data_IF_833487714733
#
_entry.id   IF_833487714733
#
_cell.length_a   1.000
_cell.length_b   1.000
_cell.length_c   1.000
_cell.angle_alpha   90.00
_cell.angle_beta   90.00
_cell.angle_gamma   90.00
#
_symmetry.space_group_name_H-M   'P 1'
#
loop_
_entity.id
_entity.type
_entity.pdbx_description
1 polymer ?
#
# COMPACT_ATOMS: atom_id res chain seq x y z
N UNK A 1 -15.17 -29.14 -7.71
CA UNK A 1 -15.83 -28.19 -7.71
C UNK A 1 -16.45 -27.54 -9.09
N UNK A 2 -17.75 -27.67 -9.13
CA UNK A 2 -18.36 -26.89 -10.69
C UNK A 2 -17.95 -25.72 -10.93
N UNK A 3 -17.49 -25.73 -12.09
CA UNK A 3 -17.13 -24.48 -13.15
C UNK A 3 -18.58 -23.29 -12.61
N UNK A 4 -18.35 -22.81 -11.64
CA UNK A 4 -19.48 -21.64 -11.92
C UNK A 4 -19.48 -20.70 -12.89
N UNK A 5 -20.14 -20.71 -14.33
CA UNK A 5 -19.52 -19.81 -14.99
C UNK A 5 -20.34 -18.16 -14.80
N UNK A 6 -19.27 -16.73 -14.58
CA UNK A 6 -19.47 -16.03 -14.07
C UNK A 6 -19.87 -15.21 -15.56
N UNK A 7 -21.03 -14.42 -15.73
CA UNK A 7 -21.36 -12.98 -16.62
C UNK A 7 -20.14 -12.57 -17.30
N UNK A 8 -19.92 -12.22 -18.27
CA UNK A 8 -18.19 -12.18 -18.76
C UNK A 8 -18.62 -10.08 -18.58
N UNK A 9 -18.00 -9.44 -17.99
CA UNK A 9 -18.05 -7.99 -17.79
C UNK A 9 -16.83 -7.13 -19.21
N UNK A 10 -17.46 -7.06 -20.02
CA UNK A 10 -16.14 -6.84 -21.21
C UNK A 10 -16.84 -5.56 -21.97
N UNK A 11 -17.69 -4.89 -21.52
CA UNK A 11 -18.57 -3.33 -22.34
C UNK A 11 -19.18 -2.90 -20.76
N UNK A 12 -19.03 -1.54 -21.76
CA UNK A 12 -20.06 -0.69 -20.14
C UNK A 12 -21.51 -0.99 -19.98
N UNK A 13 -21.71 -1.47 -20.80
CA UNK A 13 -23.14 -2.16 -20.53
C UNK A 13 -23.46 -3.25 -19.67
N UNK A 14 -22.29 -4.22 -19.62
CA UNK A 14 -21.97 -5.70 -19.84
C UNK A 14 -21.61 -5.03 -17.71
N UNK A 15 -21.04 -3.99 -17.45
CA UNK A 15 -20.81 -3.20 -16.50
C UNK A 15 -21.71 -2.67 -15.50
N UNK A 16 -22.64 -1.87 -16.02
CA UNK A 16 -23.98 -1.76 -15.70
C UNK A 16 -24.42 -2.49 -15.35
N UNK A 17 -24.55 -3.74 -15.90
CA UNK A 17 -26.04 -4.57 -15.06
C UNK A 17 -25.30 -5.01 -14.14
N UNK A 18 -23.44 -5.44 -14.10
CA UNK A 18 -22.84 -5.92 -12.80
C UNK A 18 -23.16 -5.11 -11.56
N UNK A 19 -23.16 -4.06 -12.12
CA UNK A 19 -23.16 -3.02 -10.60
C UNK A 19 -24.83 -2.56 -10.45
N UNK A 20 -25.68 -3.23 -11.27
CA UNK A 20 -27.15 -3.24 -11.08
C UNK A 20 -27.47 -4.51 -9.63
N UNK A 21 -26.66 -5.63 -10.40
CA UNK A 21 -26.67 -7.16 -9.40
C UNK A 21 -26.21 -7.07 -8.13
N UNK A 22 -25.05 -6.04 -8.26
CA UNK A 22 -23.93 -5.78 -6.58
C UNK A 22 -24.55 -4.91 -6.01
N UNK A 23 -25.49 -4.05 -6.48
CA UNK A 23 -26.43 -3.02 -6.00
C UNK A 23 -27.63 -3.68 -4.91
N UNK A 24 -28.94 -4.91 -5.94
CA UNK A 24 -29.28 -5.59 -5.23
C UNK A 24 -29.02 -6.55 -4.64
N UNK A 25 -27.79 -7.03 -4.94
CA UNK A 25 -26.89 -7.92 -3.72
C UNK A 25 -26.64 -7.40 -1.92
N UNK A 26 -26.25 -5.81 -2.42
CA UNK A 26 -25.83 -5.13 -1.29
C UNK A 26 -26.67 -5.18 -0.28
N UNK A 27 -28.58 -4.31 -1.26
CA UNK A 27 -29.87 -4.11 -0.56
C UNK A 27 -30.21 -5.21 0.72
N UNK A 28 -30.26 -6.82 0.03
CA UNK A 28 -30.19 -8.05 0.87
C UNK A 28 -29.30 -7.98 2.04
N UNK A 29 -27.91 -7.61 1.73
CA UNK A 29 -27.17 -7.50 2.26
C UNK A 29 -27.34 -7.21 3.35
N UNK A 30 -27.63 -5.71 3.34
CA UNK A 30 -27.70 -4.83 4.37
C UNK A 30 -28.93 -4.78 5.52
N UNK A 31 -29.31 -6.10 5.64
CA UNK A 31 -30.88 -6.48 6.27
C UNK A 31 -29.95 -7.41 7.01
N UNK A 32 -28.46 -8.01 7.10
CA UNK A 32 -28.26 -9.31 7.83
C UNK A 32 -27.62 -8.79 9.67
N UNK A 33 -27.95 -9.55 10.10
CA UNK A 33 -27.16 -9.49 11.41
C UNK A 33 -25.58 -9.68 11.71
N UNK A 34 -25.33 -8.88 12.81
CA UNK A 34 -23.59 -8.81 13.08
C UNK A 34 -22.99 -10.63 13.04
N UNK A 35 -24.45 -11.70 13.37
CA UNK A 35 -23.58 -13.15 13.82
C UNK A 35 -23.34 -13.55 11.91
N UNK A 36 -24.26 -12.67 11.39
CA UNK A 36 -24.26 -13.49 9.96
C UNK A 36 -23.24 -12.91 9.14
N UNK A 37 -22.80 -11.57 9.26
CA UNK A 37 -22.17 -10.78 8.59
C UNK A 37 -20.57 -11.71 8.96
N UNK A 38 -20.44 -11.59 10.46
CA UNK A 38 -19.03 -12.60 10.82
C UNK A 38 -18.91 -13.60 10.62
N UNK A 39 -19.58 -14.91 10.22
CA UNK A 39 -19.39 -15.83 9.77
C UNK A 39 -19.05 -15.58 8.08
N UNK A 40 -20.06 -14.86 7.39
CA UNK A 40 -19.40 -14.97 6.14
C UNK A 40 -17.98 -13.98 6.33
N UNK A 41 -17.53 -13.09 6.84
CA UNK A 41 -16.31 -12.64 7.25
C UNK A 41 -15.13 -13.54 7.18
N UNK A 42 -15.42 -14.49 8.12
CA UNK A 42 -14.43 -15.35 8.91
C UNK A 42 -14.32 -16.51 7.41
N UNK A 43 -15.63 -16.83 6.61
CA UNK A 43 -15.04 -17.52 5.52
C UNK A 43 -14.45 -17.49 4.46
N UNK A 44 -15.11 -15.97 3.96
CA UNK A 44 -13.81 -15.69 2.93
C UNK A 44 -12.41 -15.28 3.49
N UNK A 45 -12.07 -15.24 4.73
CA UNK A 45 -10.57 -14.71 4.86
C UNK A 45 -10.13 -15.80 4.86
N UNK A 46 -10.54 -17.10 5.47
CA UNK A 46 -9.89 -18.43 5.48
C UNK A 46 -9.59 -18.66 4.38
N UNK A 47 -10.95 -18.52 3.29
CA UNK A 47 -10.39 -19.08 1.81
C UNK A 47 -9.72 -18.54 1.02
N UNK A 48 -8.94 -17.01 1.40
CA UNK A 48 -8.54 -15.96 0.69
C UNK A 48 -6.56 -16.51 1.35
N UNK A 49 -6.52 -16.57 2.95
CA UNK A 49 -5.54 -17.69 3.42
C UNK A 49 -4.95 -18.51 2.58
N UNK A 50 -6.01 -19.59 2.71
CA UNK A 50 -5.49 -21.05 1.98
C UNK A 50 -5.40 -20.79 0.64
N UNK A 51 -5.61 -20.03 -0.21
CA UNK A 51 -5.23 -19.47 -1.43
C UNK A 51 -4.23 -18.31 -1.42
N UNK A 52 -3.43 -17.76 -0.59
CA UNK A 52 -2.31 -17.13 -0.71
C UNK A 52 -1.39 -17.77 -1.37
N UNK A 53 -0.71 -19.25 -1.64
CA UNK A 53 0.46 -19.31 -2.36
C UNK A 53 0.35 -19.15 -3.97
N UNK A 54 -1.10 -19.96 -4.43
CA UNK A 54 -1.39 -19.94 -5.58
C UNK A 54 -1.71 -18.32 -5.73
N UNK A 55 -2.19 -17.45 -5.60
CA UNK A 55 -2.84 -16.21 -5.73
C UNK A 55 -1.37 -15.62 -5.87
N UNK A 56 -0.45 -15.66 -5.00
CA UNK A 56 0.85 -15.37 -5.02
C UNK A 56 1.44 -15.59 -6.44
N UNK A 57 1.72 -16.45 -6.83
CA UNK A 57 2.62 -17.25 -7.78
C UNK A 57 1.71 -16.57 -9.07
N UNK A 58 0.45 -17.11 -9.21
CA UNK A 58 0.01 -16.09 -10.29
C UNK A 58 0.28 -14.32 -10.66
N UNK A 59 0.30 -14.04 -9.30
CA UNK A 59 0.23 -12.46 -9.36
C UNK A 59 1.70 -11.92 -9.81
N UNK A 60 2.62 -12.92 -9.45
CA UNK A 60 4.46 -12.66 -10.33
C UNK A 60 4.22 -13.18 -11.66
N UNK A 61 4.22 -14.17 -11.83
CA UNK A 61 3.62 -14.72 -13.01
C UNK A 61 2.93 -13.29 -14.39
N UNK A 62 1.95 -12.91 -13.58
CA UNK A 62 1.60 -11.70 -14.94
C UNK A 62 2.20 -10.42 -14.92
N UNK A 63 2.50 -10.18 -13.81
CA UNK A 63 3.14 -8.94 -13.41
C UNK A 63 4.27 -9.02 -13.95
N UNK A 64 5.04 -10.02 -13.77
CA UNK A 64 6.36 -9.95 -13.84
C UNK A 64 7.11 -8.97 -12.60
N UNK A 65 6.33 -8.80 -11.34
CA UNK A 65 6.75 -8.25 -10.60
C UNK A 65 6.67 -8.40 -9.48
N UNK A 66 8.10 -8.33 -8.54
CA UNK A 66 7.99 -8.97 -6.95
C UNK A 66 8.51 -10.29 -6.47
N UNK A 67 8.07 -10.60 -5.57
CA UNK A 67 8.74 -11.61 -4.86
C UNK A 67 7.55 -12.82 -4.59
N UNK A 68 7.39 -14.38 -4.74
CA UNK A 68 6.09 -15.04 -4.64
C UNK A 68 5.98 -15.13 -3.30
N UNK A 69 7.28 -15.34 -2.13
CA UNK A 69 7.25 -15.72 -1.13
C UNK A 69 6.81 -14.69 -0.28
N UNK A 70 7.25 -12.86 -0.55
CA UNK A 70 7.07 -12.08 -0.42
C UNK A 70 5.58 -11.45 -0.17
N UNK A 71 4.62 -11.84 -1.58
CA UNK A 71 3.20 -11.67 -2.21
C UNK A 71 2.42 -12.70 -1.06
N UNK A 72 2.83 -14.06 -0.69
CA UNK A 72 2.46 -14.82 0.21
C UNK A 72 2.32 -14.53 1.55
N UNK A 73 3.02 -13.75 1.74
CA UNK A 73 3.16 -12.64 3.14
C UNK A 73 1.94 -12.00 2.86
N UNK A 74 2.11 -10.91 1.96
CA UNK A 74 0.72 -10.09 1.85
C UNK A 74 -0.45 -10.31 2.18
N UNK A 75 -0.41 -11.39 0.95
CA UNK A 75 -2.18 -12.56 1.08
C UNK A 75 -2.04 -12.40 2.36
N UNK A 76 -1.29 -13.53 2.89
CA UNK A 76 -1.74 -13.78 4.79
C UNK A 76 -2.50 -12.38 5.46
N UNK A 77 -1.14 -11.67 5.18
CA UNK A 77 -1.65 -9.87 5.46
C UNK A 77 -3.19 -9.79 5.53
N UNK A 78 -3.04 -9.75 4.20
CA UNK A 78 -4.95 -8.80 3.97
C UNK A 78 -5.56 -10.01 3.60
N UNK A 79 -5.27 -11.18 4.35
CA UNK A 79 -6.70 -12.04 4.64
C UNK A 79 -6.43 -12.48 6.35
N UNK A 80 -5.52 -12.82 7.14
CA UNK A 80 -5.85 -13.59 8.25
C UNK A 80 -5.40 -12.04 9.61
N UNK A 81 -4.66 -11.45 8.97
CA UNK A 81 -4.46 -9.76 9.77
C UNK A 81 -5.47 -9.38 9.70
N UNK A 82 -6.21 -9.16 8.71
CA UNK A 82 -7.20 -8.08 8.66
C UNK A 82 -8.42 -8.91 9.30
N UNK A 83 -9.01 -10.19 8.95
CA UNK A 83 -9.67 -10.74 9.74
C UNK A 83 -9.69 -10.71 11.87
N UNK A 84 -8.28 -11.19 12.33
CA UNK A 84 -8.01 -10.56 13.72
C UNK A 84 -7.81 -9.13 13.93
N UNK A 85 -7.70 -8.24 13.23
CA UNK A 85 -8.00 -7.28 13.75
C UNK A 85 -9.84 -6.44 13.82
N UNK A 86 -10.63 -6.75 12.85
CA UNK A 86 -11.86 -6.59 12.88
C UNK A 86 -12.83 -7.73 12.93
N UNK A 87 -12.61 -9.11 13.70
CA UNK A 87 -13.35 -9.68 13.75
C UNK A 87 -14.60 -9.97 15.36
N UNK A 88 -14.10 -8.82 15.92
CA UNK A 88 -14.72 -8.42 17.42
C UNK A 88 -15.63 -6.79 16.83
N UNK A 89 -15.03 -6.10 15.87
CA UNK A 89 -15.37 -5.17 15.77
C UNK A 89 -17.39 -5.01 15.30
N UNK A 90 -17.78 -4.62 16.14
CA UNK A 90 -19.65 -4.22 15.73
C UNK A 90 -19.55 -3.33 14.46
N UNK A 91 -20.25 -3.61 13.18
CA UNK A 91 -20.69 -3.39 12.17
C UNK A 91 -22.24 -3.31 11.54
N UNK A 92 -23.00 -3.55 12.86
CA UNK A 92 -24.54 -4.06 12.28
C UNK A 92 -24.80 -3.09 13.51
N UNK A 93 -26.06 -2.05 13.65
CA UNK A 93 -26.91 -1.73 14.56
C UNK A 93 -26.14 -0.65 15.21
N UNK A 94 -26.78 -0.29 16.33
CA UNK A 94 -25.99 0.14 17.66
C UNK A 94 -24.68 -0.13 17.83
N UNK A 95 -23.28 0.58 17.18
CA UNK A 95 -22.42 0.64 18.02
C UNK A 95 -21.61 1.03 18.72
N UNK A 96 -22.34 2.36 19.40
CA UNK A 96 -21.68 2.50 20.93
C UNK A 96 -23.03 3.52 21.33
N UNK A 97 -23.06 3.32 22.29
CA UNK A 97 -24.15 4.79 23.07
C UNK A 97 -23.41 5.33 24.43
N UNK A 98 -23.43 6.43 24.05
CA UNK A 98 -23.19 7.27 25.54
C UNK A 98 -24.54 7.87 26.26
N UNK A 99 -25.01 7.05 27.36
CA UNK A 99 -26.27 7.50 28.09
C UNK A 99 -25.89 8.67 28.76
N UNK A 100 -24.74 9.44 29.34
CA UNK A 100 -24.78 10.61 29.32
C UNK A 100 -25.21 11.59 28.88
N UNK A 101 -25.04 11.64 27.26
CA UNK A 101 -25.46 12.60 26.69
C UNK A 101 -26.68 12.34 25.74
N UNK A 102 -26.99 11.09 25.95
CA UNK A 102 -28.11 10.57 24.72
C UNK A 102 -28.01 10.04 23.58
N UNK A 103 -26.42 9.80 23.38
CA UNK A 103 -26.31 9.46 21.80
C UNK A 103 -25.86 8.06 22.03
N UNK A 104 -26.66 7.95 20.64
CA UNK A 104 -26.19 6.55 19.91
C UNK A 104 -25.55 6.55 18.59
N UNK A 105 -24.19 5.80 18.57
CA UNK A 105 -23.65 5.60 16.63
C UNK A 105 -24.30 4.48 16.38
N UNK A 106 -24.36 4.59 15.03
CA UNK A 106 -25.21 3.17 14.21
C UNK A 106 -24.40 3.09 13.20
N UNK A 107 -23.97 2.09 13.23
CA UNK A 107 -23.52 1.53 11.99
C UNK A 107 -24.63 1.22 10.59
N UNK A 108 -24.15 1.92 9.63
CA UNK A 108 -24.98 1.37 7.99
C UNK A 108 -24.53 1.44 7.47
N UNK A 109 -24.21 0.42 6.18
CA UNK A 109 -23.81 0.17 5.01
C UNK A 109 -23.42 1.52 4.15
N UNK A 110 -22.52 1.77 3.68
CA UNK A 110 -22.71 2.60 2.48
C UNK A 110 -23.30 2.62 1.17
N UNK A 111 -23.03 1.33 0.54
CA UNK A 111 -23.86 0.61 -0.40
C UNK A 111 -22.83 0.25 -1.40
N UNK A 112 -22.84 0.33 -2.88
CA UNK A 112 -21.60 -0.26 -3.56
C UNK A 112 -20.48 0.86 -3.45
N UNK A 113 -18.97 -0.42 -3.06
CA UNK A 113 -17.67 0.27 -3.48
C UNK A 113 -17.42 -0.05 -4.57
N UNK A 114 -16.66 1.51 -5.81
CA UNK A 114 -15.98 0.81 -6.64
C UNK A 114 -14.52 1.14 -6.22
N UNK A 115 -13.82 -0.21 -6.25
CA UNK A 115 -12.57 -0.50 -5.88
C UNK A 115 -11.56 -0.68 -7.27
N UNK A 116 -10.71 0.58 -7.06
CA UNK A 116 -9.29 0.51 -7.98
C UNK A 116 -8.16 -0.82 -7.22
N UNK A 117 -7.66 -1.29 -8.10
CA UNK A 117 -6.24 -2.33 -7.97
C UNK A 117 -5.14 -2.22 -8.63
N UNK A 118 -4.06 -1.70 -7.65
CA UNK A 118 -2.96 -1.66 -8.89
C UNK A 118 -2.24 -2.94 -8.74
N UNK A 119 -1.13 -2.65 -10.02
CA UNK A 119 -0.37 -3.20 -10.46
C UNK A 119 0.59 -4.49 -9.51
N UNK A 120 1.22 -3.52 -8.66
CA UNK A 120 2.31 -3.75 -7.85
C UNK A 120 1.72 -4.89 -6.13
N UNK A 121 0.50 -4.96 -6.09
CA UNK A 121 -0.44 -5.45 -5.01
C UNK A 121 -1.61 -5.99 -5.49
N UNK A 122 -2.13 -6.80 -6.34
CA UNK A 122 -3.19 -6.90 -6.98
C UNK A 122 -4.09 -8.26 -6.20
N UNK A 123 -3.22 -8.62 -5.78
CA UNK A 123 -4.69 -9.96 -4.84
C UNK A 123 -4.43 -9.43 -3.18
N UNK A 124 -3.58 -9.27 -3.14
CA UNK A 124 -3.89 -8.71 -1.26
C UNK A 124 -4.45 -7.15 -1.65
N UNK A 125 -4.48 -6.40 -2.41
CA UNK A 125 -5.54 -5.43 -2.45
C UNK A 125 -7.01 -5.83 -2.49
N UNK A 126 -7.07 -6.53 -3.85
CA UNK A 126 -8.28 -7.04 -3.93
C UNK A 126 -9.14 -7.88 -3.12
N UNK A 127 -8.32 -8.81 -1.94
CA UNK A 127 -8.77 -9.43 -0.66
C UNK A 127 -9.01 -8.36 0.36
N UNK A 128 -8.10 -7.44 0.59
CA UNK A 128 -8.57 -6.53 1.84
C UNK A 128 -9.57 -5.66 1.52
N UNK A 129 -9.69 -5.09 0.62
CA UNK A 129 -11.00 -4.03 -0.08
C UNK A 129 -11.93 -5.28 -0.03
N UNK A 130 -12.31 -6.58 -0.49
CA UNK A 130 -13.24 -7.28 -0.08
C UNK A 130 -13.70 -7.52 0.90
N UNK A 131 -12.65 -8.07 1.80
CA UNK A 131 -13.23 -8.47 3.18
C UNK A 131 -13.60 -6.96 4.13
N UNK A 132 -12.86 -5.87 3.99
CA UNK A 132 -13.39 -5.02 4.66
C UNK A 132 -14.75 -4.48 4.03
N UNK A 133 -15.49 -4.35 2.69
CA UNK A 133 -16.68 -4.30 2.09
C UNK A 133 -17.53 -5.09 2.83
N UNK A 134 -17.33 -6.74 2.79
CA UNK A 134 -18.04 -7.91 3.44
C UNK A 134 -18.32 -7.63 4.90
N UNK A 135 -17.59 -7.47 5.52
CA UNK A 135 -17.52 -6.96 7.01
C UNK A 135 -18.13 -5.84 7.34
N UNK A 136 -18.57 -5.09 6.37
CA UNK A 136 -19.16 -3.16 6.73
C UNK A 136 -20.52 -3.59 5.73
N UNK A 137 -20.79 -4.90 5.36
CA UNK A 137 -22.70 -4.78 4.75
C UNK A 137 -22.38 -4.21 3.26
N UNK A 138 -21.69 -3.99 2.88
CA UNK A 138 -21.35 -3.52 1.60
C UNK A 138 -20.90 -4.21 -0.31
N UNK A 139 -21.65 -3.60 -0.88
CA UNK A 139 -21.17 -4.44 -2.11
C UNK A 139 -19.95 -3.99 -2.83
N UNK A 140 -19.24 -4.83 -3.51
CA UNK A 140 -17.85 -4.10 -4.05
C UNK A 140 -17.88 -4.44 -5.64
N UNK A 141 -17.37 -3.54 -6.73
CA UNK A 141 -16.73 -3.79 -8.06
C UNK A 141 -15.59 -3.79 -8.36
N UNK A 142 -14.97 -4.49 -8.42
CA UNK A 142 -13.38 -4.47 -8.57
C UNK A 142 -13.00 -3.89 -10.31
N UNK A 143 -12.30 -2.55 -10.23
CA UNK A 143 -11.08 -2.43 -11.51
C UNK A 143 -10.21 -2.67 -11.47
N UNK A 144 -9.67 -3.98 -11.62
CA UNK A 144 -7.94 -4.35 -11.94
C UNK A 144 -7.52 -3.74 -12.95
N UNK A 145 -6.27 -3.51 -12.88
CA UNK A 145 -5.12 -3.02 -13.58
C UNK A 145 -5.10 -4.29 -14.45
N UNK A 146 -4.59 -3.67 -15.97
CA UNK A 146 -5.18 -4.48 -17.49
C UNK A 146 -4.11 -5.66 -17.06
N UNK A 147 -2.70 -5.38 -16.55
CA UNK A 147 -1.72 -6.14 -16.39
C UNK A 147 -2.07 -7.04 -15.14
N UNK A 148 -2.38 -6.64 -14.69
CA UNK A 148 -2.83 -7.53 -13.46
C UNK A 148 -4.19 -7.93 -12.78
N UNK A 149 -4.90 -8.26 -14.24
CA UNK A 149 -6.50 -8.75 -14.14
C UNK A 149 -6.28 -9.94 -13.76
N UNK A 150 -5.53 -11.16 -14.21
CA UNK A 150 -6.29 -12.24 -13.84
C UNK A 150 -5.89 -12.80 -12.41
N UNK A 151 -4.91 -12.26 -11.92
CA UNK A 151 -4.29 -12.76 -10.46
C UNK A 151 -5.45 -11.72 -9.59
N UNK A 152 -5.98 -10.45 -10.09
CA UNK A 152 -7.37 -10.22 -9.40
C UNK A 152 -8.25 -10.49 -9.17
N UNK A 153 -8.85 -11.35 -10.30
CA UNK A 153 -9.98 -11.63 -10.76
C UNK A 153 -10.33 -12.97 -9.76
N UNK A 154 -9.05 -13.84 -10.23
CA UNK A 154 -8.69 -15.17 -9.29
C UNK A 154 -8.99 -14.65 -7.50
N UNK A 155 -8.43 -13.89 -7.33
CA UNK A 155 -8.65 -13.11 -5.58
C UNK A 155 -9.97 -13.02 -5.29
N UNK A 156 -10.60 -12.21 -6.42
CA UNK A 156 -12.41 -11.86 -6.17
C UNK A 156 -12.87 -13.55 -6.40
N UNK A 157 -12.80 -14.05 -6.89
CA UNK A 157 -13.54 -15.31 -7.11
C UNK A 157 -13.10 -16.63 -6.06
N UNK A 158 -12.28 -16.04 -5.68
CA UNK A 158 -11.80 -17.15 -4.40
C UNK A 158 -12.75 -16.58 -3.08
N UNK A 159 -12.61 -14.75 -2.86
CA UNK A 159 -13.63 -15.11 -1.76
C UNK A 159 -15.25 -14.59 -1.85
N UNK A 160 -15.47 -14.32 -3.18
CA UNK A 160 -17.32 -14.47 -4.04
C UNK A 160 -17.73 -15.96 -3.32
N UNK A 161 -16.88 -16.81 -3.35
CA UNK A 161 -17.43 -18.14 -3.59
C UNK A 161 -17.26 -18.59 -2.50
N UNK A 162 -16.47 -18.35 -1.33
CA UNK A 162 -16.30 -18.70 -0.05
C UNK A 162 -17.63 -17.71 0.76
N UNK A 163 -18.10 -16.36 0.63
CA UNK A 163 -18.60 -15.62 1.31
C UNK A 163 -20.52 -15.94 0.83
N UNK A 164 -20.61 -16.80 -0.55
CA UNK A 164 -22.07 -17.03 -1.22
C UNK A 164 -21.98 -18.57 -0.43
N UNK A 165 -21.07 -19.51 -0.24
CA UNK A 165 -20.99 -20.98 0.82
C UNK A 165 -21.32 -20.34 2.23
N UNK A 166 -20.87 -19.27 2.67
CA UNK A 166 -21.21 -19.02 3.95
C UNK A 166 -22.39 -18.10 3.98
N UNK A 167 -23.55 -18.00 3.18
CA UNK A 167 -24.75 -17.37 3.30
C UNK A 167 -25.30 -15.97 2.55
N UNK A 168 -24.01 -15.20 2.04
CA UNK A 168 -23.81 -13.86 1.11
C UNK A 168 -24.96 -14.07 -0.01
N UNK A 169 -25.87 -12.70 -0.39
CA UNK A 169 -26.15 -12.91 -1.54
C UNK A 169 -25.04 -12.53 -2.87
N UNK A 170 -25.84 -13.68 -3.73
CA UNK A 170 -24.66 -14.14 -5.12
C UNK A 170 -24.69 -12.04 -5.69
N UNK A 171 -23.60 -12.41 -6.33
CA UNK A 171 -23.19 -10.81 -6.92
C UNK A 171 -23.05 -9.80 -6.00
N UNK A 172 -22.66 -10.08 -4.95
CA UNK A 172 -22.03 -9.02 -4.03
C UNK A 172 -20.76 -8.73 -3.87
N UNK A 173 -19.90 -9.12 -4.74
CA UNK A 173 -18.67 -9.12 -5.46
C UNK A 173 -18.88 -9.16 -7.18
N UNK A 174 -18.53 -8.31 -7.74
CA UNK A 174 -17.83 -7.96 -9.14
C UNK A 174 -16.78 -7.98 -9.67
N UNK A 175 -16.11 -7.91 -11.00
CA UNK A 175 -15.46 -6.85 -11.52
C UNK A 175 -15.33 -6.71 -12.99
N UNK A 176 -14.47 -6.33 -13.40
CA UNK A 176 -14.15 -5.69 -14.85
C UNK A 176 -13.56 -7.31 -15.13
N UNK A 177 -13.75 -7.76 -16.69
CA UNK A 177 -13.17 -8.97 -16.90
C UNK A 177 -11.83 -7.85 -18.18
N UNK A 178 -12.41 -6.99 -19.07
CA UNK A 178 -11.64 -6.42 -19.63
C UNK A 178 -11.83 -5.07 -19.66
N UNK A 179 -10.38 -4.52 -18.25
CA UNK A 179 -10.51 -3.16 -17.85
C UNK A 179 -9.77 -2.29 -18.54
N UNK A 180 -10.74 -1.02 -19.63
CA UNK A 180 -9.94 0.38 -19.84
C UNK A 180 -10.59 1.20 -18.73
N UNK A 181 -9.76 2.38 -19.07
CA UNK A 181 -9.86 3.44 -18.79
C UNK A 181 -11.90 4.04 -18.12
N UNK A 182 -12.31 3.96 -19.52
CA UNK A 182 -13.80 3.70 -20.04
C UNK A 182 -14.41 3.15 -18.43
N UNK A 183 -14.15 2.00 -18.76
CA UNK A 183 -14.79 0.76 -17.77
C UNK A 183 -14.49 1.35 -16.35
N UNK A 184 -12.87 1.70 -15.80
CA UNK A 184 -12.70 2.55 -15.05
C UNK A 184 -13.55 3.50 -14.33
N UNK A 185 -13.68 4.21 -14.83
CA UNK A 185 -14.59 5.49 -15.01
C UNK A 185 -16.29 5.59 -14.70
N UNK A 186 -16.56 4.42 -15.56
CA UNK A 186 -17.59 4.23 -15.19
C UNK A 186 -18.19 3.48 -13.81
N UNK A 187 -17.02 2.77 -13.24
CA UNK A 187 -16.88 2.48 -11.98
C UNK A 187 -17.12 3.56 -10.82
N UNK A 188 -16.15 4.40 -10.74
CA UNK A 188 -16.09 5.58 -9.79
C UNK A 188 -17.45 6.61 -10.60
N UNK A 189 -18.13 6.71 -11.16
CA UNK A 189 -19.47 7.43 -11.34
C UNK A 189 -20.29 6.75 -10.91
N UNK A 190 -21.17 5.09 -11.40
CA UNK A 190 -21.97 4.65 -10.45
C UNK A 190 -21.69 3.96 -8.93
N UNK A 191 -20.71 4.13 -8.80
CA UNK A 191 -20.50 3.45 -7.29
C UNK A 191 -20.73 4.60 -6.06
N UNK A 192 -21.29 4.34 -5.22
CA UNK A 192 -21.57 5.16 -3.73
C UNK A 192 -20.60 5.70 -3.78
N UNK A 193 -19.11 4.64 -3.21
CA UNK A 193 -17.98 5.42 -2.90
C UNK A 193 -16.81 4.95 -3.79
N UNK A 194 -15.42 5.34 -3.68
CA UNK A 194 -14.30 4.98 -4.58
C UNK A 194 -13.22 4.75 -3.56
N UNK A 195 -13.04 3.22 -3.54
CA UNK A 195 -11.70 3.19 -2.93
C UNK A 195 -10.56 2.79 -3.88
N UNK A 196 -10.01 3.84 -4.02
CA UNK A 196 -8.42 3.87 -4.79
C UNK A 196 -7.16 3.48 -4.22
N UNK A 197 -6.65 2.94 -5.54
CA UNK A 197 -4.87 2.56 -4.59
C UNK A 197 -4.59 2.78 -6.04
N UNK A 198 -3.28 2.91 -6.30
CA UNK A 198 -3.28 3.02 -8.09
C UNK A 198 -2.25 4.70 -8.21
N UNK A 199 -1.39 4.93 -9.57
CA UNK A 199 -0.70 6.05 -9.63
C UNK A 199 -1.43 7.64 -8.82
N UNK A 200 -0.83 8.51 -9.25
CA UNK A 200 -1.51 9.48 -8.97
C UNK A 200 -2.18 10.02 -9.86
N UNK A 201 -2.40 9.73 -10.83
CA UNK A 201 -3.50 10.03 -12.27
C UNK A 201 -4.54 9.75 -12.35
N UNK A 202 -4.58 8.39 -11.72
CA UNK A 202 -5.75 7.91 -10.97
C UNK A 202 -6.31 8.25 -9.67
N UNK A 203 -5.62 8.30 -9.17
CA UNK A 203 -6.26 8.91 -7.56
C UNK A 203 -6.79 10.16 -8.04
N UNK A 204 -5.99 11.14 -8.63
CA UNK A 204 -6.62 12.39 -8.85
C UNK A 204 -7.86 11.85 -9.66
N UNK A 205 -8.44 11.67 -10.47
CA UNK A 205 -9.50 10.69 -11.20
C UNK A 205 -10.20 10.30 -10.42
N UNK A 206 -10.09 9.72 -9.42
CA UNK A 206 -11.07 9.28 -8.23
C UNK A 206 -11.62 9.98 -6.94
N UNK A 207 -10.73 11.43 -6.64
CA UNK A 207 -10.80 12.68 -5.96
C UNK A 207 -11.91 13.26 -6.65
N UNK A 208 -11.62 13.38 -8.32
CA UNK A 208 -12.57 14.83 -9.55
C UNK A 208 -13.75 13.95 -10.40
N UNK A 209 -13.99 12.44 -10.08
CA UNK A 209 -15.02 12.07 -10.30
C UNK A 209 -16.49 12.41 -9.87
N UNK A 210 -16.94 13.53 -8.55
CA UNK A 210 -18.01 13.81 -7.71
C UNK A 210 -18.37 13.00 -6.87
N UNK A 211 -17.43 11.62 -6.81
CA UNK A 211 -18.41 10.79 -6.01
C UNK A 211 -17.41 11.06 -4.32
N UNK A 212 -17.58 10.36 -3.35
CA UNK A 212 -16.89 10.26 -2.27
C UNK A 212 -15.59 9.27 -2.57
N UNK A 213 -14.68 9.77 -2.46
CA UNK A 213 -12.93 8.50 -2.28
C UNK A 213 -12.37 8.66 -1.30
N UNK A 214 -11.59 7.63 -1.10
CA UNK A 214 -10.59 7.04 -0.07
C UNK A 214 -9.63 7.11 -0.67
N UNK A 215 -8.45 7.36 -1.51
CA UNK A 215 -7.48 7.34 -2.49
C UNK A 215 -6.30 7.29 -1.39
N UNK A 216 -5.08 6.78 -2.22
CA UNK A 216 -3.77 6.54 -1.65
C UNK A 216 -3.14 7.55 -2.59
N UNK A 217 -2.04 8.61 -1.86
CA UNK A 217 -1.22 9.11 -2.95
C UNK A 217 0.18 8.08 -3.06
N UNK A 218 1.65 8.79 -3.56
CA UNK A 218 2.49 8.02 -3.98
C UNK A 218 2.93 8.57 -2.36
N UNK A 219 3.94 7.44 -2.19
CA UNK A 219 5.13 7.47 -0.90
C UNK A 219 5.92 7.97 -1.21
N UNK A 220 6.96 8.61 -0.85
CA UNK A 220 8.76 9.08 -1.12
C UNK A 220 9.30 9.38 0.53
N UNK A 221 9.02 7.98 1.00
CA UNK A 221 9.22 8.25 2.79
C UNK A 221 11.22 9.09 2.61
N UNK A 222 11.20 9.57 3.41
CA UNK A 222 12.49 9.59 4.01
C UNK A 222 12.96 9.16 5.00
N UNK A 223 14.01 8.58 5.55
CA UNK A 223 14.27 7.65 6.98
C UNK A 223 15.35 8.78 7.30
N UNK A 224 15.27 9.54 8.45
CA UNK A 224 16.56 9.85 9.12
C UNK A 224 17.29 9.34 10.19
N UNK A 225 19.07 8.67 10.08
CA UNK A 225 19.25 8.06 11.15
C UNK A 225 20.05 9.07 12.25
N UNK A 226 19.94 9.08 13.06
CA UNK A 226 20.49 10.25 14.23
C UNK A 226 21.87 10.01 14.55
N UNK A 227 22.28 10.27 14.95
CA UNK A 227 23.50 9.96 16.27
C UNK A 227 23.72 8.56 17.32
N UNK A 228 22.58 9.06 18.01
CA UNK A 228 22.27 8.30 18.75
C UNK A 228 21.33 6.95 18.45
N UNK A 229 20.85 6.68 17.15
CA UNK A 229 20.64 5.22 16.51
C UNK A 229 21.51 3.86 16.46
N UNK A 230 20.36 3.04 17.22
CA UNK A 230 21.64 1.46 16.63
C UNK A 230 21.20 1.70 15.58
N UNK A 231 22.91 1.52 15.07
CA UNK A 231 22.95 1.15 13.60
C UNK A 231 22.43 0.51 12.75
N UNK A 232 22.82 -1.18 13.76
CA UNK A 232 22.45 -2.07 13.22
C UNK A 232 21.06 -2.34 13.14
N UNK A 233 19.88 -2.13 13.43
CA UNK A 233 19.10 -1.83 13.79
C UNK A 233 18.23 -1.14 12.54
N UNK A 234 18.52 -0.16 12.57
CA UNK A 234 18.41 1.08 11.76
C UNK A 234 18.94 0.60 10.19
N UNK A 235 19.79 0.14 9.78
CA UNK A 235 20.45 -0.01 8.49
C UNK A 235 19.74 -1.63 8.12
N UNK A 236 19.07 -2.59 8.91
CA UNK A 236 18.21 -3.84 8.85
C UNK A 236 17.59 -3.60 8.47
N UNK A 237 16.50 -2.55 9.47
CA UNK A 237 15.13 -2.09 9.15
C UNK A 237 14.94 -1.53 7.44
N UNK A 238 15.72 -0.63 7.00
CA UNK A 238 15.92 -0.13 6.06
C UNK A 238 16.21 -1.15 4.98
N UNK A 239 16.90 -2.36 5.02
CA UNK A 239 17.35 -3.21 3.87
C UNK A 239 15.74 -4.37 3.95
N UNK A 240 15.65 -4.90 4.87
CA UNK A 240 14.36 -5.06 5.06
C UNK A 240 12.86 -4.52 4.30
N UNK A 241 12.52 -3.48 4.91
CA UNK A 241 11.50 -2.66 3.82
C UNK A 241 11.83 -2.20 2.86
N UNK A 242 13.26 -1.79 2.13
CA UNK A 242 13.70 -1.81 0.79
C UNK A 242 13.01 -3.18 0.02
N UNK A 243 13.98 -4.20 0.58
CA UNK A 243 14.24 -5.53 -0.64
C UNK A 243 12.55 -6.48 -0.42
N UNK A 244 11.59 -5.84 1.04
CA UNK A 244 10.52 -6.74 0.73
C UNK A 244 9.78 -6.05 -0.33
N UNK A 245 9.23 -7.95 -1.24
CA UNK A 245 8.46 -7.74 -2.62
C UNK A 245 9.13 -6.68 -3.17
N UNK A 246 10.59 -6.57 -3.60
CA UNK A 246 11.36 -5.63 -4.46
C UNK A 246 10.91 -4.10 -4.04
N UNK A 247 10.86 -3.91 -2.81
CA UNK A 247 10.26 -2.37 -2.33
C UNK A 247 8.74 -2.04 -2.68
N UNK A 248 8.04 -2.89 -3.22
CA UNK A 248 6.47 -2.76 -3.66
C UNK A 248 5.49 -1.93 -2.66
N UNK A 249 5.77 -1.88 -1.80
CA UNK A 249 5.09 -0.58 -0.66
C UNK A 249 5.34 0.55 -0.49
N UNK A 250 4.54 1.07 -0.87
CA UNK A 250 4.77 2.92 -1.18
C UNK A 250 5.04 3.23 -0.07
N UNK A 251 4.68 2.73 1.44
CA UNK A 251 5.55 3.12 2.91
C UNK A 251 7.15 2.54 3.06
N UNK A 252 7.44 2.06 1.80
CA UNK A 252 9.52 2.19 2.20
C UNK A 252 9.58 3.03 1.65
N UNK A 253 10.94 2.92 2.26
CA UNK A 253 12.04 4.22 2.91
C UNK A 253 12.84 4.31 1.14
N UNK A 254 12.48 5.66 0.55
CA UNK A 254 13.19 5.75 -0.62
C UNK A 254 14.30 6.59 -0.58
N UNK A 255 14.52 7.69 0.48
CA UNK A 255 15.96 7.82 1.24
C UNK A 255 16.43 7.74 2.20
N UNK A 256 17.67 7.46 2.87
CA UNK A 256 18.33 8.05 3.96
C UNK A 256 18.82 9.23 4.18
N UNK A 257 18.35 9.68 5.39
CA UNK A 257 19.67 11.06 5.74
C UNK A 257 20.23 10.58 7.25
N UNK A 258 21.57 11.18 7.13
CA UNK A 258 22.39 10.20 7.82
C UNK A 258 23.17 11.63 8.54
N UNK A 259 23.22 11.63 9.79
CA UNK A 259 23.87 12.12 10.59
C UNK A 259 25.51 12.06 10.23
N UNK A 260 26.30 13.46 9.85
CA UNK A 260 27.81 13.23 9.41
C UNK A 260 28.77 12.03 10.44
N UNK A 261 28.07 12.53 11.39
CA UNK A 261 28.98 11.86 12.67
C UNK A 261 29.00 10.54 12.43
N UNK A 262 27.84 9.74 12.29
CA UNK A 262 27.83 8.50 12.07
C UNK A 262 27.93 7.59 10.89
N UNK A 263 28.16 8.56 9.78
CA UNK A 263 27.68 8.45 8.10
C UNK A 263 28.20 7.62 7.77
N UNK A 264 29.89 7.33 7.81
CA UNK A 264 30.99 6.26 7.45
C UNK A 264 30.74 4.92 8.08
N UNK A 265 30.14 5.23 9.20
CA UNK A 265 29.56 3.77 9.87
C UNK A 265 28.63 3.06 9.13
N UNK A 266 27.79 3.71 9.07
CA UNK A 266 26.07 3.88 8.69
C UNK A 266 26.54 2.84 7.06
N UNK A 267 27.36 3.84 6.19
CA UNK A 267 27.87 3.06 4.97
C UNK A 267 28.28 1.98 5.14
N UNK A 268 29.02 1.79 5.70
CA UNK A 268 29.97 0.31 6.18
C UNK A 268 29.55 -0.85 6.18
N UNK A 269 27.95 -0.63 7.51
CA UNK A 269 27.11 -1.20 7.81
C UNK A 269 26.03 -2.01 6.25
N UNK A 270 25.63 -0.73 5.69
CA UNK A 270 24.73 -1.25 4.63
C UNK A 270 25.94 -2.58 2.87
N UNK A 271 27.01 -2.04 3.29
CA UNK A 271 27.86 -2.38 2.28
C UNK A 271 28.09 -3.54 2.87
N UNK A 272 27.96 -4.28 4.11
CA UNK A 272 28.73 -5.38 4.78
C UNK A 272 27.24 -6.43 4.34
N UNK A 273 25.91 -5.49 4.42
CA UNK A 273 25.25 -6.23 4.22
C UNK A 273 24.29 -6.45 3.05
N UNK A 274 25.69 -6.64 1.99
CA UNK A 274 25.21 -6.61 0.69
C UNK A 274 24.34 -5.69 -0.09
N UNK A 275 24.45 -4.32 0.44
CA UNK A 275 24.15 -3.66 -0.21
C UNK A 275 25.51 -2.75 -1.80
N UNK A 276 25.12 -2.15 -2.42
CA UNK A 276 25.67 -1.68 -3.44
C UNK A 276 25.85 -0.07 -3.25
N UNK A 277 26.93 0.38 -3.32
CA UNK A 277 27.36 1.66 -3.44
C UNK A 277 27.55 2.15 -4.85
N UNK A 278 26.84 3.02 -5.68
CA UNK A 278 27.22 3.03 -7.35
C UNK A 278 28.22 4.59 -7.14
N UNK A 279 28.70 4.74 -7.98
CA UNK A 279 29.87 5.79 -7.96
C UNK A 279 30.26 6.30 -9.43
N UNK A 280 30.48 7.15 -9.55
CA UNK A 280 30.56 8.27 -11.20
C UNK A 280 29.92 7.68 -11.76
N UNK A 281 30.27 6.73 -13.16
CA UNK A 281 29.75 6.67 -14.04
C UNK A 281 28.34 5.90 -14.02
N UNK A 282 28.93 5.02 -12.82
CA UNK A 282 27.17 3.44 -12.70
C UNK A 282 26.44 4.45 -12.14
N UNK A 283 26.95 5.38 -11.19
CA UNK A 283 25.72 6.03 -10.41
C UNK A 283 24.97 7.09 -11.97
N UNK A 284 25.11 7.70 -12.66
CA UNK A 284 24.38 7.97 -13.63
C UNK A 284 23.89 7.67 -14.43
N UNK A 285 24.00 6.35 -15.13
CA UNK A 285 23.54 5.02 -15.48
C UNK A 285 22.17 4.53 -14.69
N UNK A 286 22.15 4.55 -13.80
CA UNK A 286 21.17 4.10 -12.75
C UNK A 286 20.31 5.52 -12.46
N UNK A 287 20.85 6.40 -12.26
CA UNK A 287 19.83 7.71 -12.13
C UNK A 287 18.82 7.76 -13.31
N UNK A 288 20.03 7.97 -14.84
CA UNK A 288 19.03 7.34 -15.76
C UNK A 288 18.23 6.48 -16.12
N UNK A 289 17.83 5.39 -15.36
CA UNK A 289 16.79 4.86 -15.27
C UNK A 289 15.84 4.57 -14.40
N UNK A 290 16.20 5.45 -13.34
CA UNK A 290 14.98 5.67 -12.51
C UNK A 290 13.74 6.04 -13.05
N UNK A 291 13.56 7.44 -14.35
CA UNK A 291 12.96 7.83 -14.64
C UNK A 291 13.00 7.64 -16.35
N UNK A 292 11.71 8.04 -16.80
CA UNK A 292 12.04 7.63 -18.60
C UNK A 292 10.76 9.13 -18.28
N UNK A 293 10.64 10.34 -19.19
CA UNK A 293 10.13 11.49 -19.28
C UNK A 293 9.79 12.28 -18.36
N UNK A 294 9.94 11.76 -17.28
CA UNK A 294 10.00 12.33 -16.18
C UNK A 294 9.12 11.72 -14.94
N UNK A 295 8.35 10.53 -15.45
CA UNK A 295 7.56 9.70 -14.96
C UNK A 295 8.53 8.33 -14.64
N UNK A 296 8.05 7.56 -13.51
CA UNK A 296 9.04 6.65 -12.94
C UNK A 296 8.86 5.44 -13.98
N UNK A 297 9.62 5.05 -14.00
CA UNK A 297 10.26 3.67 -15.23
C UNK A 297 9.40 2.65 -14.82
N UNK A 298 8.57 2.61 -15.28
CA UNK A 298 7.76 1.35 -14.97
C UNK A 298 8.45 -0.46 -15.09
N UNK A 299 9.75 -0.35 -16.09
CA UNK A 299 10.84 -1.34 -16.26
C UNK A 299 11.42 -1.73 -14.73
N UNK A 300 11.41 -0.79 -13.82
CA UNK A 300 12.19 -1.45 -12.64
C UNK A 300 11.62 -1.63 -11.48
N UNK A 301 9.95 -0.98 -11.21
CA UNK A 301 9.27 -1.19 -10.33
C UNK A 301 9.26 -2.77 -10.29
N UNK A 302 9.40 -3.03 -8.58
CA UNK A 302 9.35 -4.48 -8.41
C UNK A 302 10.36 -5.10 -8.81
N UNK A 303 11.22 -5.30 -9.73
CA UNK A 303 12.44 -5.47 -9.83
C UNK A 303 13.40 -6.11 -8.79
N UNK A 304 14.53 -7.01 -9.05
CA UNK A 304 15.28 -6.66 -8.02
C UNK A 304 16.77 -5.49 -8.27
N UNK A 305 17.88 -5.70 -7.19
CA UNK A 305 18.66 -4.78 -7.68
C UNK A 305 19.38 -5.32 -8.33
N UNK A 306 19.64 -6.23 -8.95
CA UNK A 306 20.37 -6.80 -9.77
C UNK A 306 20.47 -6.72 -11.12
N UNK A 307 18.87 -6.86 -11.20
CA UNK A 307 17.86 -6.53 -12.31
C UNK A 307 17.79 -4.94 -12.97
N UNK A 308 17.66 -4.29 -12.07
CA UNK A 308 17.93 -2.83 -12.35
C UNK A 308 19.08 -2.63 -12.69
N UNK A 309 20.24 -2.83 -11.72
CA UNK A 309 21.89 -2.77 -12.69
C UNK A 309 22.19 -3.23 -14.34
N UNK A 310 21.25 -4.49 -14.53
CA UNK A 310 20.61 -4.89 -15.66
C UNK A 310 20.48 -4.18 -16.95
N UNK A 311 19.18 -3.62 -16.31
CA UNK A 311 18.38 -2.41 -17.29
C UNK A 311 19.60 -0.80 -17.10
N UNK A 312 20.20 -0.72 -16.32
CA UNK A 312 21.07 0.43 -16.21
C UNK A 312 22.45 -0.02 -17.12
N UNK A 313 23.01 -1.15 -17.59
CA UNK A 313 24.13 -1.39 -18.11
C UNK A 313 25.09 -1.12 -16.97
N UNK A 314 25.14 -1.70 -16.02
CA UNK A 314 26.13 -1.81 -14.55
C UNK A 314 25.98 -3.33 -14.43
N UNK A 315 27.34 -3.66 -13.68
CA UNK A 315 27.46 -4.87 -13.54
C UNK A 315 28.12 -4.97 -11.71
N UNK A 316 27.10 -5.78 -11.04
CA UNK A 316 26.87 -5.39 -9.34
C UNK A 316 27.20 -7.42 -9.09
N UNK A 317 28.08 -7.00 -7.65
CA UNK A 317 27.74 -8.24 -7.03
C UNK A 317 26.70 -9.65 -7.31
N UNK A 318 26.23 -10.52 -7.53
CA UNK A 318 25.54 -11.63 -7.29
C UNK A 318 25.28 -11.03 -5.73
N UNK A 319 23.92 -11.26 -5.41
CA UNK A 319 23.03 -10.82 -4.39
C UNK A 319 23.04 -9.90 -3.77
N UNK A 320 23.26 -9.19 -4.45
CA UNK A 320 22.97 -7.05 -4.44
C UNK A 320 22.15 -7.37 -3.83
N UNK A 321 21.37 -6.43 -2.73
CA UNK A 321 20.02 -6.67 -1.85
C UNK A 321 19.41 -4.26 -2.82
N UNK A 322 20.14 -4.08 -2.86
CA UNK A 322 19.95 -2.57 -2.75
C UNK A 322 20.97 -2.08 -3.82
N UNK A 323 20.59 -1.40 -4.56
CA UNK A 323 21.33 -0.08 -5.15
C UNK A 323 21.53 1.31 -4.17
N UNK A 324 22.83 1.78 -3.93
CA UNK A 324 22.24 2.88 -2.96
C UNK A 324 23.10 3.84 -4.10
N UNK A 325 22.66 5.07 -3.99
CA UNK A 325 23.04 6.53 -4.83
C UNK A 325 23.11 7.16 -3.33
N UNK A 326 24.46 8.38 -3.73
CA UNK A 326 25.33 9.01 -2.47
C UNK A 326 24.64 10.00 -3.54
N UNK A 327 23.89 10.64 -2.68
CA UNK A 327 23.48 12.29 -4.09
C UNK A 327 23.23 13.27 -2.86
N UNK A 328 23.23 14.62 -3.34
CA UNK A 328 23.15 15.68 -2.56
C UNK A 328 21.99 16.82 -2.38
N UNK A 329 21.14 17.05 -3.78
CA UNK A 329 20.08 17.37 -3.76
C UNK A 329 19.09 15.90 -3.70
N UNK A 330 17.96 16.86 -2.77
CA UNK A 330 17.00 16.28 -2.47
C UNK A 330 15.86 17.21 -3.62
N UNK A 331 15.85 17.72 -4.24
CA UNK A 331 14.74 18.29 -5.04
C UNK A 331 14.40 17.49 -6.46
N UNK A 332 13.37 17.44 -6.96
CA UNK A 332 12.72 16.57 -7.96
C UNK A 332 13.87 16.69 -9.09
N UNK A 333 14.75 17.16 -9.36
CA UNK A 333 15.54 17.58 -10.76
C UNK A 333 16.86 16.42 -10.26
N UNK A 334 16.68 16.00 -9.13
CA UNK A 334 17.57 14.92 -8.95
C UNK A 334 16.30 13.97 -8.94
N UNK A 335 16.61 12.10 -9.94
CA UNK A 335 15.99 11.25 -10.16
C UNK A 335 16.21 10.07 -8.47
N UNK A 336 17.00 10.10 -7.93
CA UNK A 336 17.17 9.79 -6.74
C UNK A 336 16.49 9.79 -5.84
N UNK A 337 15.88 11.09 -5.87
CA UNK A 337 15.25 12.24 -5.08
C UNK A 337 13.64 11.65 -5.32
N UNK A 338 13.05 10.85 -6.03
CA UNK A 338 11.70 10.54 -6.27
C UNK A 338 11.57 9.30 -5.39
N UNK A 339 10.19 8.50 -5.64
CA UNK A 339 10.09 7.38 -4.89
C UNK A 339 10.27 6.44 -6.76
N UNK A 340 10.32 5.53 -5.82
CA UNK A 340 11.12 3.98 -6.97
C UNK A 340 10.56 3.18 -6.84
N UNK A 341 9.62 2.22 -6.00
CA UNK A 341 9.20 1.44 -6.23
C UNK A 341 10.14 -0.14 -6.28
N UNK A 342 11.01 -0.02 -5.83
CA UNK A 342 12.57 -0.96 -5.83
C UNK A 342 13.50 -0.94 -5.21
N UNK A 343 14.15 -1.73 -5.32
CA UNK A 343 15.36 -1.58 -4.10
C UNK A 343 16.59 -1.21 -4.93
N UNK A 344 15.87 0.30 -5.08
CA UNK A 344 16.95 1.54 -5.25
C UNK A 344 16.98 2.78 -3.95
N UNK A 345 18.07 3.16 -4.12
CA UNK A 345 18.11 4.04 -2.20
C UNK A 345 18.93 5.61 -2.12
N UNK A 346 18.71 6.28 -1.59
CA UNK A 346 19.43 7.68 -1.80
C UNK A 346 19.85 7.90 -0.54
N UNK A 347 21.21 7.85 -0.62
CA UNK A 347 21.81 8.44 0.52
C UNK A 347 22.17 9.62 0.59
N UNK A 348 22.13 10.88 2.11
CA UNK A 348 22.22 11.63 2.19
C UNK A 348 22.68 11.44 3.56
N UNK A 349 23.80 12.98 3.15
CA UNK A 349 24.43 14.11 4.34
C UNK A 349 23.80 14.47 5.14
N UNK A 350 23.78 14.64 6.53
CA UNK A 350 23.39 15.82 7.13
C UNK A 350 24.02 16.25 8.50
N UNK A 351 24.76 17.69 8.42
CA UNK A 351 25.27 18.15 9.29
C UNK A 351 24.97 18.23 10.55
N UNK A 352 23.89 18.12 10.83
CA UNK A 352 22.83 18.43 12.15
C UNK A 352 21.27 18.16 11.88
N UNK A 353 20.58 17.81 12.91
CA UNK A 353 19.26 17.36 12.83
C UNK A 353 18.62 18.70 12.47
N UNK A 354 18.67 19.58 12.44
CA UNK A 354 18.05 20.79 11.44
C UNK A 354 18.19 21.03 9.71
N UNK A 355 19.91 20.65 9.37
CA UNK A 355 19.91 20.02 8.29
C UNK A 355 18.82 18.53 7.86
N UNK A 356 18.97 17.47 8.92
CA UNK A 356 18.42 16.43 8.75
C UNK A 356 16.80 16.69 8.31
N UNK A 357 16.55 17.27 9.21
CA UNK A 357 14.71 17.73 8.79
C UNK A 357 14.31 18.26 8.16
N UNK A 358 15.06 19.32 7.19
CA UNK A 358 14.75 20.12 5.95
C UNK A 358 15.10 19.63 4.92
N UNK A 359 16.22 18.49 4.60
CA UNK A 359 16.11 17.20 4.22
C UNK A 359 15.00 16.48 3.64
N UNK A 360 14.52 16.01 4.68
CA UNK A 360 13.04 14.94 5.10
C UNK A 360 12.17 15.71 4.88
N UNK A 361 12.15 16.69 5.20
CA UNK A 361 10.73 17.91 4.78
C UNK A 361 10.48 18.32 3.21
N UNK A 362 11.88 18.58 2.74
CA UNK A 362 11.74 18.79 1.09
C UNK A 362 11.21 17.41 0.73
N UNK A 363 12.03 16.39 0.88
CA UNK A 363 11.34 15.34 0.44
C UNK A 363 10.15 15.74 0.32
N UNK A 364 9.76 15.14 1.53
CA UNK A 364 8.11 14.92 2.01
C UNK A 364 7.21 15.75 1.04
N UNK A 365 7.38 16.93 0.97
CA UNK A 365 6.68 18.03 0.09
C UNK A 365 6.79 17.70 -1.29
N UNK A 366 7.96 17.84 -1.95
CA UNK A 366 8.15 17.23 -3.07
C UNK A 366 7.48 15.81 -3.92
N UNK A 367 7.33 14.85 -3.31
CA UNK A 367 6.65 13.55 -3.85
C UNK A 367 5.81 12.46 -2.92
N UNK A 368 6.06 12.83 -1.60
CA UNK A 368 5.07 11.93 -0.58
C UNK A 368 4.13 12.91 0.10
N UNK A 369 3.70 14.27 0.13
CA UNK A 369 3.40 14.79 0.96
C UNK A 369 1.53 13.64 1.60
N UNK A 370 2.10 14.16 2.77
CA UNK A 370 1.37 13.34 4.01
C UNK A 370 1.27 11.92 3.92
N UNK A 371 1.61 11.08 3.29
CA UNK A 371 2.30 9.63 3.12
C UNK A 371 2.91 9.17 4.45
N UNK A 372 4.11 9.11 4.71
CA UNK A 372 4.77 8.41 5.52
C UNK A 372 6.35 9.21 6.13
N UNK A 373 6.59 8.75 7.15
CA UNK A 373 7.99 9.36 7.28
C UNK A 373 8.59 8.41 8.67
N UNK A 374 10.06 8.21 8.54
CA UNK A 374 10.63 7.25 9.40
C UNK A 374 11.60 7.51 10.10
N UNK A 375 12.12 7.52 11.50
CA UNK A 375 13.22 7.98 12.80
C UNK A 375 13.61 6.90 12.57
N UNK A 376 15.43 7.04 12.76
CA UNK A 376 16.21 5.73 13.50
C UNK A 376 16.81 6.93 14.37
N UNK A 377 16.11 6.25 16.24
CA UNK A 377 17.04 7.11 17.08
C UNK A 377 16.99 6.74 18.97
N UNK A 378 17.60 6.90 19.44
CA UNK A 378 17.83 6.43 20.83
C UNK A 378 16.59 7.31 21.47
N UNK A 379 15.12 6.96 21.66
CA UNK A 379 14.11 7.21 22.26
C UNK A 379 14.25 7.51 23.00
N UNK A 380 15.23 6.84 24.52
CA UNK A 380 15.35 7.26 25.89
C UNK A 380 15.87 8.68 25.85
N UNK A 381 17.50 8.55 25.24
CA UNK A 381 17.91 9.71 25.40
C UNK A 381 17.52 10.67 24.72
N UNK A 382 16.76 10.90 23.71
CA UNK A 382 16.37 11.93 23.01
C UNK A 382 14.70 12.47 22.39
N UNK A 383 14.03 12.47 23.41
CA UNK A 383 12.75 11.88 23.28
C UNK A 383 12.25 13.26 22.58
N UNK A 384 12.72 14.25 22.99
CA UNK A 384 12.58 15.93 22.68
C UNK A 384 12.19 15.97 21.09
N UNK A 385 13.23 14.87 20.40
CA UNK A 385 13.87 14.73 18.95
C UNK A 385 12.64 14.21 18.34
N UNK A 386 12.24 13.37 18.94
CA UNK A 386 11.15 12.22 18.22
C UNK A 386 10.08 13.01 18.26
N UNK A 387 9.73 14.05 19.02
CA UNK A 387 8.25 15.23 18.98
C UNK A 387 8.47 16.26 18.24
N UNK A 388 10.20 16.48 18.09
CA UNK A 388 9.80 17.59 17.06
C UNK A 388 9.97 17.21 15.21
N UNK A 389 10.65 16.00 15.71
CA UNK A 389 10.61 15.14 14.19
C UNK A 389 9.02 15.15 13.54
N UNK A 390 8.16 14.68 14.66
CA UNK A 390 6.63 14.13 14.42
C UNK A 390 6.09 15.74 14.06
N UNK A 391 6.09 16.66 14.49
CA UNK A 391 5.85 17.90 14.38
C UNK A 391 5.35 18.60 12.83
N UNK A 392 7.36 18.46 12.93
CA UNK A 392 7.86 18.63 11.76
C UNK A 392 7.26 18.20 10.67
N UNK A 393 7.12 16.94 10.24
CA UNK A 393 6.75 16.10 9.15
C UNK A 393 5.57 16.09 8.98
N UNK A 394 5.12 16.51 7.47
CA UNK A 394 3.55 17.06 7.50
C UNK A 394 3.43 15.39 6.38
N UNK A 395 3.24 14.28 7.13
CA UNK A 395 2.59 13.18 7.32
C UNK A 395 2.16 12.63 8.03
N UNK A 396 0.84 11.68 7.92
CA UNK A 396 -0.39 10.76 8.48
C UNK A 396 0.68 9.90 9.61
N UNK A 397 1.29 9.57 9.27
CA UNK A 397 2.48 8.04 10.21
C UNK A 397 4.05 8.59 9.54
N UNK A 398 4.24 8.50 10.98
CA UNK A 398 5.64 8.44 11.53
C UNK A 398 6.13 7.27 12.04
N UNK A 399 7.03 6.71 11.62
CA UNK A 399 7.24 5.25 12.20
C UNK A 399 8.84 5.56 12.78
N UNK A 400 8.94 4.92 14.12
CA UNK A 400 9.95 4.81 14.73
C UNK A 400 11.44 3.88 14.95
N UNK A 401 12.13 3.64 14.72
CA UNK A 401 12.80 2.23 15.18
C UNK A 401 12.27 1.11 14.31
N UNK A 402 11.60 1.06 13.31
CA UNK A 402 10.60 0.12 12.82
C UNK A 402 11.28 0.26 11.50
N UNK A 403 11.02 -0.92 10.35
CA UNK A 403 11.12 -1.27 9.38
C UNK A 403 9.64 -0.51 8.45
N UNK A 404 9.52 0.31 7.36
CA UNK A 404 8.82 1.54 7.51
C UNK A 404 7.33 1.00 6.36
N UNK A 405 8.24 -0.11 5.69
CA UNK A 405 6.82 -0.80 4.66
C UNK A 405 5.94 -1.44 6.22
N UNK A 406 6.51 -2.41 7.01
CA UNK A 406 5.64 -3.43 7.73
C UNK A 406 5.14 -2.62 8.75
N UNK A 407 5.34 -1.33 8.93
CA UNK A 407 5.32 -0.32 10.59
C UNK A 407 3.93 0.61 9.34
N UNK A 408 4.10 0.75 8.42
CA UNK A 408 3.06 2.08 7.83
C UNK A 408 1.91 1.59 7.46
N UNK A 409 2.16 0.08 6.81
CA UNK A 409 0.64 -0.81 6.88
C UNK A 409 0.45 -1.11 8.42
N UNK A 410 0.56 -1.41 8.99
CA UNK A 410 -0.08 -1.67 10.53
C UNK A 410 0.16 -3.20 10.60
N UNK A 411 1.60 -3.40 10.77
CA UNK A 411 1.48 -5.24 10.83
C UNK A 411 2.02 -5.35 12.21
N UNK A 412 2.75 -6.42 12.26
CA UNK A 412 3.68 -7.26 13.21
C UNK A 412 4.52 -6.22 14.47
N UNK A 413 4.76 -4.96 13.76
CA UNK A 413 5.91 -4.24 14.63
C UNK A 413 5.23 -3.15 15.26
N UNK A 414 4.12 -3.07 14.92
CA UNK A 414 3.05 -1.56 15.35
C UNK A 414 1.79 -2.23 15.78
N UNK A 415 1.35 -2.75 16.23
CA UNK A 415 -0.60 -2.98 16.71
C UNK A 415 -0.91 -1.74 17.25
N UNK A 416 -0.64 -0.63 17.29
CA UNK A 416 -1.34 0.59 17.19
C UNK A 416 -2.23 0.90 15.97
N UNK A 417 -1.41 1.21 14.52
CA UNK A 417 -1.52 1.57 13.45
C UNK A 417 -2.32 0.35 13.13
N UNK A 418 -3.94 1.03 12.46
CA UNK A 418 -5.09 -0.31 12.07
C UNK A 418 -4.49 -0.94 10.89
N UNK A 419 -4.43 -2.02 10.46
CA UNK A 419 -3.97 -2.70 9.33
C UNK A 419 -4.59 -2.22 7.95
N UNK A 420 -3.90 -1.87 7.05
CA UNK A 420 -4.47 -1.43 6.29
C UNK A 420 -3.58 -1.33 4.63
N UNK A 421 -3.99 -1.39 3.42
CA UNK A 421 -3.55 -1.75 1.75
C UNK A 421 -4.04 -0.14 1.71
N UNK A 422 -5.11 0.76 1.94
CA UNK A 422 -4.89 2.06 2.05
C UNK A 422 -4.93 2.84 2.83
N UNK A 423 -3.39 3.66 2.14
CA UNK A 423 -3.13 4.16 3.51
C UNK A 423 -3.32 5.69 3.13
N UNK A 424 -3.64 6.18 3.97
CA UNK A 424 -4.45 7.80 3.79
C UNK A 424 -3.48 8.67 3.60
N UNK A 425 -3.59 9.78 3.12
CA UNK A 425 -2.52 11.02 2.84
C UNK A 425 -2.91 12.02 3.42
N UNK A 426 -3.89 12.18 3.88
CA UNK A 426 -4.95 13.65 5.04
C UNK A 426 -5.04 14.51 4.07
N UNK A 427 -5.70 15.90 4.51
CA UNK A 427 -5.58 17.04 3.38
C UNK A 427 -3.87 17.20 2.62
N UNK A 428 -2.78 16.78 3.41
CA UNK A 428 -2.03 17.33 2.67
C UNK A 428 -1.44 16.68 1.44
N UNK A 429 -1.71 15.69 1.45
CA UNK A 429 -1.71 14.65 0.17
C UNK A 429 -2.93 14.94 -0.48
N UNK A 430 -4.28 15.63 -0.04
CA UNK A 430 -5.13 15.55 -0.98
C UNK A 430 -6.01 15.18 -0.66
N UNK A 431 -5.93 13.99 0.24
CA UNK A 431 -6.33 12.97 0.40
C UNK A 431 -8.01 13.15 1.65
N UNK A 432 -9.05 12.38 1.92
CA UNK A 432 -9.71 12.49 2.59
C UNK A 432 -10.16 11.99 3.93
N UNK A 433 -8.81 11.12 4.22
CA UNK A 433 -8.16 10.11 5.01
C UNK A 433 -6.78 10.60 5.29
N UNK A 434 -6.97 10.93 6.74
CA UNK A 434 -5.35 11.00 7.53
C UNK A 434 -5.15 9.87 8.22
N UNK A 435 -5.62 8.63 7.69
CA UNK A 435 -5.06 7.75 8.67
C UNK A 435 -5.00 6.07 7.79
N UNK A 436 -4.78 4.89 8.54
CA UNK A 436 -5.26 3.78 7.42
C UNK A 436 -6.69 3.66 7.37
N UNK A 437 -6.72 3.25 5.87
CA UNK A 437 -8.30 3.15 6.16
C UNK A 437 -8.75 1.87 6.39
N UNK A 438 -9.98 1.59 6.86
CA UNK A 438 -10.41 0.29 7.31
C UNK A 438 -11.66 0.64 7.45
N UNK A 439 -12.51 -0.35 8.83
CA UNK A 439 -13.81 -0.83 8.53
C UNK A 439 -14.73 0.44 8.90
N UNK A 440 -14.26 1.57 9.55
CA UNK A 440 -14.82 2.95 10.48
C UNK A 440 -15.18 3.57 9.33
N UNK A 441 -14.46 3.88 8.26
CA UNK A 441 -14.58 4.89 6.91
C UNK A 441 -15.94 4.36 6.17
#
# INVERSE_FOLDING_TARGET
MENKVYELTDSVEALEAAIARVRAAQRQYATFTQEQVDKIFLAAATAADQARIPLARMAVEETGMGIVEDKVIKNHYASEYIYNAYRNTKTCGIIEEDKAFGIKKIAEPIGVVGAVIPTTNPTSTAIFKALICLKTRNGIIISPHPRAKGATIAAAKVILEAAVKAGAPEGIIAWIDVPSLEMTNTVMKESDIILATGGPGMVKAAYSSGKPALGVGAGNVPAVIDDSADITLAVNSVIHSKTFDNGMICASEQSVIVMDSIYEQVKQEFAARGCWFLQGHDLNKVRKTILINGALNARIVGQSAHKIAELAGVTVPEGTKVLIGEVESVDLSEEFAHEKLSPVLAMYHAKDLEDAFAKADRLIADGGYGHTASLYINTQKKPDVVNAFAERMKTCRIVVNTPSSQGGIGDLYNFKLIPSLTLGCGSWGGNSVSENVGVKH
#
